data_IF_126468691130
#
_entry.id   IF_126468691130
#
_cell.length_a   1.000
_cell.length_b   1.000
_cell.length_c   1.000
_cell.angle_alpha   90.00
_cell.angle_beta   90.00
_cell.angle_gamma   90.00
#
_symmetry.space_group_name_H-M   'P 1'
#
loop_
_entity.id
_entity.type
_entity.pdbx_description
1 polymer ?
#
# COMPACT_ATOMS: atom_id res chain seq x y z
N UNK A 1 -15.48 -18.79 16.89
CA UNK A 1 -14.77 -18.10 15.66
C UNK A 1 -15.44 -16.58 16.29
N UNK A 2 -14.92 -15.50 16.25
CA UNK A 2 -15.06 -14.73 16.88
C UNK A 2 -15.25 -13.07 15.40
N UNK A 3 -14.15 -13.45 14.52
CA UNK A 3 -13.96 -12.70 13.50
C UNK A 3 -13.78 -13.67 12.28
N UNK A 4 -13.74 -13.18 11.08
CA UNK A 4 -14.23 -13.23 9.66
C UNK A 4 -12.98 -13.22 8.90
N UNK A 5 -12.41 -11.76 9.22
CA UNK A 5 -11.80 -11.14 8.74
C UNK A 5 -10.35 -10.29 9.77
N UNK A 6 -9.32 -9.81 8.98
CA UNK A 6 -8.41 -9.09 9.68
C UNK A 6 -7.45 -8.51 9.19
N UNK A 7 -7.16 -7.06 9.14
CA UNK A 7 -6.48 -6.19 8.60
C UNK A 7 -5.34 -6.23 8.98
N UNK A 8 -4.32 -6.29 8.00
CA UNK A 8 -2.89 -6.44 8.34
C UNK A 8 -1.90 -5.72 8.01
N UNK A 9 -1.95 -4.72 9.26
CA UNK A 9 -1.00 -3.67 9.10
C UNK A 9 0.54 -3.57 9.30
N UNK A 10 1.51 -4.01 9.90
CA UNK A 10 2.32 -4.88 9.47
C UNK A 10 3.24 -4.96 8.53
N UNK A 11 2.47 -4.89 7.35
CA UNK A 11 3.00 -5.15 6.32
C UNK A 11 3.86 -3.56 5.57
N UNK A 12 3.14 -2.41 5.99
CA UNK A 12 3.17 -1.08 5.53
C UNK A 12 4.48 -0.53 6.43
N UNK A 13 5.53 -1.34 7.58
CA UNK A 13 6.37 -1.21 7.60
C UNK A 13 7.51 -1.65 7.46
N UNK A 14 7.32 -3.20 6.88
CA UNK A 14 8.58 -4.26 6.39
C UNK A 14 7.48 -5.41 5.23
N UNK A 15 8.18 -5.35 4.09
CA UNK A 15 7.43 -6.34 3.18
C UNK A 15 7.35 -7.22 3.96
N UNK A 16 5.62 -8.07 2.88
CA UNK A 16 5.20 -8.92 3.47
C UNK A 16 6.04 -9.96 3.16
N UNK A 17 6.56 -10.94 4.40
CA UNK A 17 7.34 -12.75 3.51
C UNK A 17 6.35 -13.38 3.12
N UNK A 18 6.51 -14.13 1.50
CA UNK A 18 5.72 -15.07 1.14
C UNK A 18 5.83 -16.66 2.31
N UNK A 19 6.53 -16.73 3.40
CA UNK A 19 6.17 -17.75 4.30
C UNK A 19 5.39 -17.16 5.16
N UNK A 20 5.09 -16.03 5.70
CA UNK A 20 3.96 -15.56 6.94
C UNK A 20 2.67 -15.59 5.90
N UNK A 21 2.67 -15.44 4.41
CA UNK A 21 1.47 -15.64 4.12
C UNK A 21 0.46 -16.86 3.54
N UNK A 22 1.83 -17.80 3.09
CA UNK A 22 1.95 -18.94 3.06
C UNK A 22 0.86 -19.65 4.52
N UNK A 23 1.79 -19.44 6.02
CA UNK A 23 1.55 -19.83 7.15
C UNK A 23 -0.01 -19.26 7.46
N UNK A 24 -0.46 -17.37 7.17
CA UNK A 24 -1.66 -17.03 7.67
C UNK A 24 -2.75 -18.05 6.67
N UNK A 25 -2.56 -18.57 5.38
CA UNK A 25 -3.52 -18.44 4.63
C UNK A 25 -3.87 -20.19 5.52
N UNK A 26 -2.90 -21.06 5.52
CA UNK A 26 -2.90 -22.57 6.49
C UNK A 26 -3.38 -22.46 7.68
N UNK A 27 -3.33 -21.57 8.33
CA UNK A 27 -4.15 -21.76 9.74
C UNK A 27 -5.28 -20.79 9.92
N UNK A 28 -5.58 -20.15 9.38
CA UNK A 28 -6.82 -19.24 9.03
C UNK A 28 -8.30 -20.42 8.76
N UNK A 29 -9.49 -20.71 8.87
CA UNK A 29 -10.23 -21.60 8.65
C UNK A 29 -10.62 -20.90 7.09
N UNK A 30 -11.52 -22.17 6.10
CA UNK A 30 -12.19 -20.99 5.21
C UNK A 30 -12.75 -20.27 4.81
N UNK A 31 -12.51 -19.57 4.09
CA UNK A 31 -13.85 -18.11 3.90
C UNK A 31 -13.40 -16.90 5.02
N UNK A 32 -11.92 -16.90 5.84
CA UNK A 32 -10.93 -15.90 6.60
C UNK A 32 -10.87 -15.12 5.78
N UNK A 33 -10.91 -13.96 5.24
CA UNK A 33 -10.24 -12.59 4.60
C UNK A 33 -9.17 -11.75 4.81
N UNK A 34 -8.15 -11.75 4.72
CA UNK A 34 -7.51 -10.78 5.23
C UNK A 34 -7.52 -9.32 4.06
N UNK A 35 -7.71 -7.96 4.30
CA UNK A 35 -7.24 -6.68 4.31
C UNK A 35 -5.55 -6.65 4.58
N UNK A 36 -5.00 -6.06 3.21
CA UNK A 36 -3.29 -6.12 3.19
C UNK A 36 -3.05 -4.43 3.29
N UNK A 37 -2.45 -4.09 4.01
CA UNK A 37 -1.92 -2.20 4.14
C UNK A 37 -0.65 -2.62 3.07
N UNK A 38 -0.75 -1.80 1.73
CA UNK A 38 0.63 -1.63 0.66
C UNK A 38 1.80 -0.94 1.79
N UNK A 39 2.71 -1.38 1.74
CA UNK A 39 4.30 -0.99 1.77
C UNK A 39 4.19 0.70 1.87
N UNK A 40 5.15 1.17 2.90
CA UNK A 40 5.01 2.33 2.80
C UNK A 40 5.62 3.32 1.49
N UNK A 41 6.46 2.45 0.95
CA UNK A 41 6.99 3.34 -0.39
C UNK A 41 6.27 3.57 -1.53
N UNK A 42 4.87 2.14 -1.76
CA UNK A 42 3.92 2.56 -2.25
C UNK A 42 3.00 3.53 -2.02
N UNK A 43 3.01 4.16 -0.97
CA UNK A 43 2.08 4.90 -0.21
C UNK A 43 2.28 6.53 -0.27
N UNK A 44 3.55 6.49 -0.67
CA UNK A 44 4.33 7.95 -0.60
C UNK A 44 4.93 8.12 0.67
N UNK A 45 4.64 7.13 1.72
CA UNK A 45 5.37 7.74 3.13
C UNK A 45 6.30 7.45 2.91
N UNK A 46 7.78 8.35 4.24
CA UNK A 46 8.99 7.84 4.41
C UNK A 46 9.11 6.33 4.86
N UNK A 47 10.64 5.85 4.68
CA UNK A 47 10.40 4.81 5.45
C UNK A 47 11.60 4.68 6.81
N UNK A 48 11.15 3.77 7.29
CA UNK A 48 12.67 3.55 8.13
C UNK A 48 13.71 3.24 8.14
N UNK A 49 14.87 4.25 8.11
CA UNK A 49 15.93 3.52 7.88
C UNK A 49 16.51 2.25 8.20
N UNK A 50 16.57 1.50 9.42
CA UNK A 50 16.69 0.77 9.92
C UNK A 50 16.31 -0.59 9.51
N UNK A 51 14.79 -0.71 8.90
CA UNK A 51 14.15 -1.22 8.28
C UNK A 51 14.01 -1.53 7.22
N UNK A 52 14.87 -0.83 6.67
CA UNK A 52 15.00 -0.86 4.71
C UNK A 52 15.51 -2.32 4.08
N UNK A 53 14.48 -2.63 3.44
CA UNK A 53 14.81 -4.00 2.65
C UNK A 53 16.62 -3.87 1.93
N UNK A 54 17.44 -4.53 2.15
CA UNK A 54 18.75 -3.91 1.26
C UNK A 54 18.73 -3.84 -0.17
N UNK A 55 18.24 -4.75 -1.04
CA UNK A 55 17.76 -3.90 -2.38
C UNK A 55 17.40 -2.71 -2.35
N UNK A 56 16.77 -1.90 -1.50
CA UNK A 56 16.01 -0.46 -1.95
C UNK A 56 17.42 0.21 -1.04
N UNK A 57 17.66 -0.07 -0.27
CA UNK A 57 18.86 0.95 0.40
C UNK A 57 20.04 0.47 -0.56
N UNK A 58 20.22 -0.54 -1.28
CA UNK A 58 21.25 -0.36 -2.68
C UNK A 58 21.14 0.44 -3.50
N UNK A 59 19.56 0.77 -3.75
CA UNK A 59 19.36 1.52 -5.33
C UNK A 59 18.85 3.04 -4.14
N UNK A 60 19.29 3.22 -2.91
CA UNK A 60 19.43 4.89 -2.72
C UNK A 60 20.97 5.51 -3.01
N UNK A 61 20.74 6.98 -3.58
CA UNK A 61 22.03 7.58 -3.73
C UNK A 61 22.60 7.78 -3.11
N UNK A 62 24.05 7.92 -2.79
CA UNK A 62 25.25 8.17 -1.92
C UNK A 62 24.82 9.28 -1.03
N UNK A 63 24.57 10.51 -1.21
CA UNK A 63 24.09 11.68 -0.76
C UNK A 63 22.60 11.17 -0.04
N UNK A 64 21.95 10.25 0.24
CA UNK A 64 20.78 10.28 0.66
C UNK A 64 21.41 9.82 2.16
N UNK A 65 20.80 10.52 3.37
CA UNK A 65 20.71 10.24 4.98
C UNK A 65 19.65 10.33 5.68
N UNK A 66 19.16 9.18 6.60
CA UNK A 66 17.78 9.69 7.63
C UNK A 66 17.78 10.93 8.10
N UNK A 67 16.52 11.17 8.28
CA UNK A 67 16.19 12.24 8.84
C UNK A 67 16.83 12.15 10.23
N UNK A 68 16.23 13.29 11.41
CA UNK A 68 16.72 13.39 13.04
C UNK A 68 15.58 12.04 13.27
N UNK A 69 14.63 11.27 12.97
CA UNK A 69 14.08 10.35 13.12
C UNK A 69 14.12 8.99 12.49
N UNK A 70 15.06 9.16 11.82
CA UNK A 70 15.87 8.00 11.07
C UNK A 70 14.75 7.59 9.87
N UNK A 71 13.85 8.27 9.29
CA UNK A 71 13.46 8.06 8.30
C UNK A 71 14.19 8.39 7.04
N UNK A 72 14.02 7.84 5.73
CA UNK A 72 14.76 8.13 4.25
C UNK A 72 13.22 8.86 3.97
N UNK A 73 13.32 10.05 3.09
CA UNK A 73 12.11 10.47 2.19
C UNK A 73 11.78 9.48 1.26
N UNK A 74 10.36 9.14 0.38
CA UNK A 74 10.14 8.62 -0.09
C UNK A 74 10.93 9.20 -1.67
N UNK A 75 10.44 10.15 -1.99
CA UNK A 75 11.27 10.82 -3.05
C UNK A 75 12.31 10.75 -3.51
N UNK A 76 13.36 9.77 -2.62
CA UNK A 76 15.00 9.65 -2.99
C UNK A 76 14.91 8.26 -3.37
N UNK A 77 13.90 7.59 -3.62
CA UNK A 77 13.93 6.22 -3.88
C UNK A 77 13.46 6.32 -5.88
N UNK A 78 14.24 6.08 -6.57
CA UNK A 78 14.43 6.34 -7.75
C UNK A 78 13.04 5.41 -8.57
N UNK A 79 12.55 5.26 -9.43
CA UNK A 79 11.52 4.81 -10.34
C UNK A 79 11.56 3.18 -9.93
N UNK A 80 12.83 2.51 -10.51
CA UNK A 80 12.46 1.24 -10.34
C UNK A 80 12.67 0.60 -8.45
N UNK A 81 13.15 1.33 -7.55
CA UNK A 81 12.39 1.20 -6.35
C UNK A 81 11.20 0.61 -5.79
N UNK A 82 10.22 1.54 -6.59
CA UNK A 82 8.77 1.30 -6.72
C UNK A 82 8.48 0.27 -7.53
N UNK A 83 9.03 -0.38 -8.39
CA UNK A 83 8.81 -1.57 -9.43
C UNK A 83 9.51 -2.57 -8.69
N UNK A 84 10.30 -2.25 -8.03
CA UNK A 84 10.98 -3.71 -7.21
C UNK A 84 10.04 -4.36 -6.24
N UNK A 85 10.05 -2.62 -5.69
CA UNK A 85 8.66 -2.73 -4.42
C UNK A 85 7.10 -3.32 -4.79
N UNK A 86 6.58 -3.08 -5.89
CA UNK A 86 5.33 -3.77 -6.44
C UNK A 86 5.46 -4.96 -6.56
N UNK A 87 6.58 -5.26 -7.01
CA UNK A 87 6.90 -7.03 -7.70
C UNK A 87 7.11 -8.21 -6.40
N UNK A 88 7.82 -7.70 -5.21
CA UNK A 88 7.85 -7.94 -3.97
C UNK A 88 6.28 -7.96 -3.11
N UNK A 89 6.09 -7.33 -3.51
CA UNK A 89 4.40 -6.87 -3.00
C UNK A 89 3.32 -8.18 -3.45
N UNK A 90 3.46 -8.53 -4.87
CA UNK A 90 2.70 -8.66 -5.57
C UNK A 90 2.99 -10.42 -4.90
N UNK A 91 4.49 -11.19 -5.52
CA UNK A 91 5.08 -12.29 -4.85
C UNK A 91 4.46 -12.74 -3.50
N UNK A 92 4.66 -11.93 -2.74
CA UNK A 92 4.00 -12.03 -0.82
C UNK A 92 2.72 -12.51 -0.87
N UNK A 93 1.93 -11.54 -1.83
CA UNK A 93 0.60 -11.55 -1.77
C UNK A 93 -0.58 -13.09 -2.70
N UNK A 94 0.44 -13.35 -3.05
CA UNK A 94 0.16 -14.36 -4.06
C UNK A 94 -0.51 -16.09 -3.57
N UNK A 95 0.32 -16.03 -2.13
CA UNK A 95 -0.10 -17.63 -1.37
C UNK A 95 -0.99 -17.07 -0.74
N UNK A 96 -1.78 -15.72 -0.17
CA UNK A 96 -3.28 -15.12 -0.27
C UNK A 96 -4.19 -15.50 -1.15
N UNK A 97 -3.81 -14.72 -2.40
CA UNK A 97 -5.03 -14.75 -3.41
C UNK A 97 -5.32 -16.37 -3.78
N UNK A 98 -4.08 -17.33 -4.16
CA UNK A 98 -4.52 -18.71 -4.60
C UNK A 98 -4.88 -19.58 -3.64
N UNK A 99 -4.77 -19.24 -1.93
CA UNK A 99 -5.63 -19.65 -0.98
C UNK A 99 -7.50 -19.10 -1.07
N UNK A 100 -7.45 -17.96 -2.48
CA UNK A 100 -8.96 -17.03 -1.73
C UNK A 100 -9.30 -16.32 -0.71
N UNK A 101 -7.62 -16.58 0.14
CA UNK A 101 -8.05 -15.06 1.45
C UNK A 101 -7.66 -13.82 1.24
N UNK A 102 -7.52 -13.67 -0.03
CA UNK A 102 -6.72 -12.18 -0.57
C UNK A 102 -7.88 -11.12 -0.34
N UNK A 103 -8.99 -10.60 0.79
CA UNK A 103 -9.89 -9.71 0.62
C UNK A 103 -9.72 -8.24 -0.56
N UNK A 104 -9.04 -7.54 -0.03
CA UNK A 104 -8.33 -6.36 -0.65
C UNK A 104 -7.20 -5.91 0.22
N UNK A 105 -6.26 -5.21 -0.84
CA UNK A 105 -5.11 -3.77 -0.51
C UNK A 105 -5.77 -2.90 -0.24
N UNK A 106 -5.34 -2.16 0.94
CA UNK A 106 -5.44 -1.25 1.31
C UNK A 106 -4.06 -0.03 0.76
N UNK A 107 -4.36 1.12 -0.14
CA UNK A 107 -3.04 1.59 -0.41
C UNK A 107 -4.03 3.17 0.29
N UNK A 108 -3.61 3.28 2.08
CA UNK A 108 -3.36 4.49 2.79
C UNK A 108 -2.19 5.68 2.25
N UNK A 109 -2.73 6.42 1.56
CA UNK A 109 -2.10 7.45 1.07
C UNK A 109 -1.24 8.49 2.27
N UNK A 110 0.13 9.05 2.20
CA UNK A 110 0.45 9.49 2.85
C UNK A 110 0.08 11.07 3.33
N UNK A 111 -0.01 11.51 4.43
CA UNK A 111 -0.66 12.84 4.67
C UNK A 111 -0.55 14.11 3.69
N UNK A 112 0.96 14.00 3.64
CA UNK A 112 1.51 15.00 2.01
C UNK A 112 1.31 14.23 0.81
N UNK A 113 0.30 13.74 0.51
CA UNK A 113 0.12 13.05 -1.15
C UNK A 113 -1.26 13.99 -1.35
N UNK A 114 -1.27 15.45 -1.70
CA UNK A 114 -1.92 15.72 -2.15
C UNK A 114 -2.72 15.86 -3.35
N UNK A 115 -3.83 16.26 -3.80
CA UNK A 115 -4.89 16.12 -5.09
C UNK A 115 -3.75 16.86 -5.74
N UNK A 116 -3.86 15.77 -7.41
CA UNK A 116 -3.32 16.61 -8.25
C UNK A 116 -3.00 15.69 -9.77
N UNK A 117 -2.98 15.72 -10.76
CA UNK A 117 -3.10 14.81 -12.15
C UNK A 117 -2.09 14.10 -11.53
N UNK A 118 -0.72 14.46 -10.94
CA UNK A 118 0.05 13.13 -11.14
C UNK A 118 -0.16 11.35 -9.95
N UNK A 119 -0.69 12.27 -9.06
CA UNK A 119 -1.47 11.53 -7.85
C UNK A 119 -2.53 10.89 -8.48
N UNK A 120 -3.52 11.19 -8.86
CA UNK A 120 -4.51 10.64 -9.93
C UNK A 120 -4.03 9.26 -10.57
N UNK A 121 -3.12 10.08 -11.74
CA UNK A 121 -2.71 8.96 -12.79
C UNK A 121 -1.66 7.84 -11.91
N UNK A 122 -1.31 8.19 -10.59
CA UNK A 122 -0.80 7.10 -10.02
C UNK A 122 -1.54 5.97 -9.19
N UNK A 123 -3.00 6.73 -8.60
CA UNK A 123 -3.81 5.83 -8.29
C UNK A 123 -4.77 4.96 -9.69
N UNK A 124 -4.77 5.27 -10.64
CA UNK A 124 -5.68 5.21 -12.00
C UNK A 124 -4.60 3.78 -12.28
N UNK A 125 -3.07 3.74 -11.85
CA UNK A 125 -2.45 2.94 -12.47
C UNK A 125 -2.00 1.22 -11.60
N UNK A 126 -2.61 1.86 -10.70
CA UNK A 126 -2.92 0.44 -9.45
C UNK A 126 -3.37 -0.63 -9.63
N UNK A 127 -4.40 -0.95 -10.37
CA UNK A 127 -5.32 -2.40 -10.82
C UNK A 127 -4.51 -2.55 -11.97
N UNK A 128 -3.17 -1.87 -12.37
CA UNK A 128 -2.32 -3.12 -13.59
C UNK A 128 -1.31 -3.22 -12.48
N UNK A 129 -0.89 -2.61 -11.68
CA UNK A 129 0.53 -3.01 -10.82
C UNK A 129 0.16 -4.13 -9.83
N UNK A 130 -1.62 -3.99 -9.57
CA UNK A 130 -1.78 -5.25 -8.78
C UNK A 130 -3.08 -6.03 -9.23
N UNK A 131 -2.58 -6.75 -10.16
CA UNK A 131 -3.65 -7.33 -10.70
C UNK A 131 -4.37 -8.40 -10.12
N UNK A 132 -5.95 -8.35 -10.23
CA UNK A 132 -6.44 -9.49 -10.06
C UNK A 132 -7.17 -9.32 -8.18
N UNK A 133 -7.00 -8.17 -7.95
CA UNK A 133 -7.06 -7.99 -6.19
C UNK A 133 -8.19 -6.64 -5.82
N UNK A 134 -8.83 -6.37 -5.14
CA UNK A 134 -9.57 -5.31 -4.86
C UNK A 134 -8.65 -4.23 -3.98
N UNK A 135 -8.89 -2.92 -4.68
CA UNK A 135 -7.85 -2.23 -3.90
C UNK A 135 -8.56 -1.24 -3.62
N UNK A 136 -8.57 -1.25 -2.55
CA UNK A 136 -9.13 0.50 -1.69
C UNK A 136 -7.93 1.55 -1.40
N UNK A 137 -8.38 2.45 -1.50
CA UNK A 137 -7.75 3.58 -1.50
C UNK A 137 -8.26 4.79 -0.43
N UNK A 138 -6.86 5.23 0.70
CA UNK A 138 -7.88 6.12 1.70
C UNK A 138 -6.95 7.21 1.71
N UNK A 139 -7.35 8.70 1.68
CA UNK A 139 -7.16 9.88 1.71
C UNK A 139 -6.83 10.27 3.05
N UNK A 140 -5.20 10.40 3.47
CA UNK A 140 -5.02 11.54 4.43
C UNK A 140 -4.84 12.95 4.38
N UNK A 141 -4.89 12.94 2.88
CA UNK A 141 -4.96 14.97 2.91
C UNK A 141 -5.92 15.80 2.56
N UNK A 142 -6.30 16.72 3.03
CA UNK A 142 -7.72 17.56 2.59
C UNK A 142 -7.92 17.77 1.60
N UNK A 143 -6.46 17.89 0.91
CA UNK A 143 -7.12 18.49 -0.61
C UNK A 143 -7.80 17.10 -1.52
N UNK A 144 -8.15 16.14 -1.49
CA UNK A 144 -8.72 15.11 -1.88
C UNK A 144 -10.12 15.78 -1.93
N UNK A 145 -10.62 15.86 -0.58
CA UNK A 145 -12.06 16.05 -0.14
C UNK A 145 -12.02 17.56 0.58
N UNK A 146 -13.30 17.85 0.62
CA UNK A 146 -14.76 17.96 -0.22
C UNK A 146 -14.21 18.32 -1.72
N UNK A 147 -13.50 19.21 -1.71
CA UNK A 147 -13.82 20.30 -2.93
C UNK A 147 -13.43 19.01 -3.98
N UNK A 148 -13.48 18.52 -4.28
CA UNK A 148 -12.59 17.18 -5.08
C UNK A 148 -13.78 15.97 -5.26
N UNK A 149 -14.46 16.08 -4.08
CA UNK A 149 -15.44 14.54 -4.29
C UNK A 149 -15.83 13.91 -5.71
N UNK A 150 -16.99 14.31 -6.13
CA UNK A 150 -17.19 14.23 -7.51
C UNK A 150 -15.91 13.67 -8.46
N UNK A 151 -15.12 14.45 -8.45
CA UNK A 151 -14.62 13.91 -10.08
C UNK A 151 -13.23 13.13 -9.20
N UNK A 152 -12.77 12.72 -7.71
CA UNK A 152 -12.34 11.50 -7.58
C UNK A 152 -12.66 10.15 -6.99
N UNK A 153 -14.23 10.25 -6.83
CA UNK A 153 -15.13 9.07 -7.02
C UNK A 153 -15.33 8.70 -7.91
N UNK A 154 -15.86 9.26 -9.23
CA UNK A 154 -15.86 9.17 -10.55
C UNK A 154 -14.53 8.54 -10.90
N UNK A 155 -13.19 9.20 -10.87
CA UNK A 155 -12.09 8.72 -11.33
C UNK A 155 -12.07 7.26 -10.42
N UNK A 156 -11.72 7.03 -9.18
CA UNK A 156 -12.06 5.92 -8.72
C UNK A 156 -12.67 4.98 -8.81
N UNK A 157 -13.75 4.94 -9.32
CA UNK A 157 -15.53 3.90 -9.72
C UNK A 157 -14.68 3.77 -11.00
N UNK A 158 -14.05 4.55 -12.38
CA UNK A 158 -13.54 3.90 -13.15
C UNK A 158 -12.06 3.50 -13.37
N UNK A 159 -11.47 3.47 -12.78
CA UNK A 159 -10.36 2.72 -12.12
C UNK A 159 -10.41 1.77 -11.80
N UNK A 160 -11.87 0.89 -10.90
CA UNK A 160 -12.46 -0.19 -10.01
C UNK A 160 -11.32 0.07 -8.95
N UNK A 161 -11.37 0.96 -8.28
CA UNK A 161 -10.69 1.21 -6.72
C UNK A 161 -11.90 1.46 -5.81
N UNK A 162 -12.01 0.95 -4.56
CA UNK A 162 -13.12 1.27 -3.92
C UNK A 162 -12.20 2.53 -3.06
N UNK A 163 -13.27 3.26 -2.50
CA UNK A 163 -12.85 4.31 -1.35
C UNK A 163 -13.24 4.16 -0.10
N UNK A 164 -12.07 4.47 0.77
CA UNK A 164 -12.38 4.16 2.14
C UNK A 164 -12.63 5.77 2.32
N UNK A 165 -13.57 5.58 3.54
CA UNK A 165 -14.28 6.67 4.46
C UNK A 165 -13.39 6.86 5.87
N UNK A 166 -12.95 7.32 6.32
CA UNK A 166 -12.24 7.37 7.65
C UNK A 166 -13.13 8.76 8.54
N UNK A 167 -13.38 8.45 9.92
CA UNK A 167 -13.86 9.60 10.55
C UNK A 167 -13.02 9.45 11.75
N UNK A 168 -11.98 10.18 11.43
CA UNK A 168 -10.99 10.47 12.61
C UNK A 168 -11.05 11.62 13.13
N UNK A 169 -11.04 11.77 14.10
CA UNK A 169 -10.84 12.96 14.75
C UNK A 169 -9.93 13.92 14.08
N UNK A 170 -10.31 15.88 14.41
CA UNK A 170 -9.25 16.66 13.68
C UNK A 170 -8.61 17.19 14.78
#
# INVERSE_FOLDING_TARGET
RVFDCVEVNSTFYAPLSARNAVLWAQRTPPGFLFGVKAYALLTGHHLDAERLPEPLAAMLPASARPSARGQIENRLFPAEARDWAFQAFREALRPLQDAGKLGYVLFQMAPWVRHGPEALGYLESLPARVPGVTIAVEFRDVSWLPAHTEEVLARLARAGLAYVSVDAPR
#
